data_IF_392727926231
#
_entry.id   IF_392727926231
#
_cell.length_a   1.000
_cell.length_b   1.000
_cell.length_c   1.000
_cell.angle_alpha   90.00
_cell.angle_beta   90.00
_cell.angle_gamma   90.00
#
_symmetry.space_group_name_H-M   'P 1'
#
loop_
_entity.id
_entity.type
_entity.pdbx_description
1 polymer ?
#
# COMPACT_ATOMS: atom_id res chain seq x y z
N UNK A 1 -49.81 18.79 -6.72
CA UNK A 1 -48.77 19.53 -7.60
C UNK A 1 -49.56 18.63 -9.25
N UNK A 2 -49.34 19.74 -10.37
CA UNK A 2 -49.94 19.01 -11.67
C UNK A 2 -48.64 18.53 -11.96
N UNK A 3 -48.92 17.25 -13.03
CA UNK A 3 -47.78 15.71 -12.94
C UNK A 3 -46.90 16.43 -14.38
N UNK A 4 -47.43 17.89 -14.83
CA UNK A 4 -46.80 18.63 -15.91
C UNK A 4 -45.57 19.22 -15.42
N UNK A 5 -46.41 20.38 -14.49
CA UNK A 5 -44.84 20.84 -13.26
C UNK A 5 -43.89 20.23 -12.75
N UNK A 6 -44.31 19.11 -11.98
CA UNK A 6 -43.51 18.18 -11.31
C UNK A 6 -42.17 17.79 -12.93
N UNK A 7 -42.71 17.23 -13.96
CA UNK A 7 -41.87 16.87 -15.22
C UNK A 7 -41.07 18.18 -15.85
N UNK A 8 -41.33 19.14 -16.02
CA UNK A 8 -40.73 20.57 -15.97
C UNK A 8 -39.54 20.62 -15.14
N UNK A 9 -40.14 20.62 -13.87
CA UNK A 9 -39.02 20.61 -12.75
C UNK A 9 -38.01 19.74 -13.09
N UNK A 10 -38.05 18.25 -13.05
CA UNK A 10 -37.38 17.47 -13.24
C UNK A 10 -36.99 17.32 -14.58
N UNK A 11 -37.06 17.54 -15.72
CA UNK A 11 -35.99 18.14 -16.81
C UNK A 11 -35.40 18.93 -16.58
N UNK A 12 -35.99 20.11 -16.09
CA UNK A 12 -34.51 21.34 -15.90
C UNK A 12 -33.29 21.21 -14.55
N UNK A 13 -33.70 20.40 -13.75
CA UNK A 13 -32.77 19.59 -12.82
C UNK A 13 -31.72 18.84 -13.50
N UNK A 14 -32.28 17.39 -14.28
CA UNK A 14 -31.33 16.75 -15.02
C UNK A 14 -30.79 17.60 -15.82
N UNK A 15 -31.34 18.43 -16.90
CA UNK A 15 -30.21 18.89 -17.97
C UNK A 15 -29.65 20.10 -17.40
N UNK A 16 -29.38 20.59 -15.87
CA UNK A 16 -28.54 21.24 -15.44
C UNK A 16 -27.44 20.28 -14.69
N UNK A 17 -27.70 19.26 -14.39
CA UNK A 17 -26.79 18.37 -13.90
C UNK A 17 -25.65 17.87 -15.26
N UNK A 18 -26.48 17.76 -15.89
CA UNK A 18 -26.04 17.30 -17.29
C UNK A 18 -25.10 18.26 -17.60
N UNK A 19 -25.20 19.22 -18.02
CA UNK A 19 -24.30 20.73 -18.43
C UNK A 19 -23.29 20.54 -17.42
N UNK A 20 -23.22 20.70 -16.00
CA UNK A 20 -22.55 20.57 -14.89
C UNK A 20 -21.19 19.35 -15.32
N UNK A 21 -21.68 18.48 -15.98
CA UNK A 21 -20.77 17.33 -15.85
C UNK A 21 -20.12 17.61 -17.52
N UNK A 22 -20.63 17.72 -18.48
CA UNK A 22 -20.56 17.76 -19.49
C UNK A 22 -18.91 19.45 -19.48
N UNK A 23 -19.54 20.13 -18.80
CA UNK A 23 -18.45 21.38 -18.76
C UNK A 23 -17.31 20.57 -17.99
N UNK A 24 -17.79 20.09 -16.68
CA UNK A 24 -16.67 19.23 -15.82
C UNK A 24 -15.34 18.87 -17.20
N UNK A 25 -16.03 17.75 -17.83
CA UNK A 25 -15.49 16.74 -19.00
C UNK A 25 -14.47 18.01 -19.61
N UNK A 26 -15.15 19.09 -20.18
CA UNK A 26 -14.32 19.75 -21.05
C UNK A 26 -13.49 20.75 -20.36
N UNK A 27 -13.56 20.93 -19.17
CA UNK A 27 -12.33 21.68 -18.43
C UNK A 27 -11.47 20.38 -18.15
N UNK A 28 -11.59 19.10 -17.76
CA UNK A 28 -10.39 17.94 -17.83
C UNK A 28 -9.54 17.87 -18.96
N UNK A 29 -10.51 17.92 -20.47
CA UNK A 29 -9.80 18.14 -21.59
C UNK A 29 -9.03 19.29 -21.96
N UNK A 30 -9.22 20.10 -21.62
CA UNK A 30 -8.84 21.54 -21.48
C UNK A 30 -7.02 21.76 -21.04
N UNK A 31 -7.48 21.31 -19.41
CA UNK A 31 -7.03 21.94 -18.74
C UNK A 31 -6.01 20.53 -17.77
N UNK A 32 -5.83 19.59 -19.00
CA UNK A 32 -4.18 18.46 -18.52
C UNK A 32 -2.99 19.74 -18.82
N UNK A 33 -2.71 19.74 -17.60
CA UNK A 33 -0.34 19.81 -18.08
C UNK A 33 -0.58 18.60 -17.93
N UNK A 34 -0.20 18.80 -18.85
CA UNK A 34 1.14 17.71 -19.19
C UNK A 34 2.51 18.02 -18.54
N UNK A 35 2.54 17.85 -17.86
CA UNK A 35 3.80 17.88 -16.48
C UNK A 35 4.85 16.38 -16.79
N UNK A 36 5.65 16.82 -17.93
CA UNK A 36 6.52 16.15 -18.14
C UNK A 36 7.91 16.57 -17.20
N UNK A 37 7.67 15.80 -16.09
CA UNK A 37 8.54 15.76 -14.91
C UNK A 37 10.29 15.55 -15.49
N UNK A 38 10.69 16.56 -16.33
CA UNK A 38 12.18 16.14 -16.84
C UNK A 38 13.56 15.23 -15.47
N UNK A 39 13.66 14.16 -15.29
CA UNK A 39 14.52 13.36 -14.76
C UNK A 39 15.95 14.30 -14.99
N UNK A 40 16.53 15.22 -13.93
CA UNK A 40 17.37 16.10 -14.31
C UNK A 40 18.85 14.83 -14.14
N UNK A 41 18.73 14.14 -13.85
CA UNK A 41 19.82 13.10 -13.63
C UNK A 41 19.99 11.81 -14.96
N UNK A 42 20.62 11.68 -15.96
CA UNK A 42 20.40 10.26 -16.47
C UNK A 42 21.03 9.23 -15.96
N UNK A 43 20.82 8.41 -15.52
CA UNK A 43 21.86 6.74 -15.20
C UNK A 43 21.74 6.38 -17.18
N UNK A 44 22.89 6.17 -17.20
CA UNK A 44 23.34 5.51 -18.12
C UNK A 44 23.39 3.67 -17.86
N UNK A 45 22.34 3.15 -18.44
CA UNK A 45 22.02 1.34 -17.97
C UNK A 45 21.70 1.12 -19.42
N UNK A 46 22.82 0.36 -19.91
CA UNK A 46 23.35 -0.24 -21.36
C UNK A 46 22.05 -1.11 -22.00
N UNK A 47 21.63 -1.23 -23.02
CA UNK A 47 20.62 -2.10 -23.49
C UNK A 47 20.24 -3.73 -23.41
N UNK A 48 19.03 -3.41 -23.63
CA UNK A 48 18.23 -4.87 -24.12
C UNK A 48 16.74 -4.41 -24.21
N UNK A 49 16.66 -4.83 -25.77
CA UNK A 49 15.11 -4.81 -26.47
C UNK A 49 13.82 -4.63 -25.83
N UNK A 50 12.92 -4.18 -26.69
CA UNK A 50 11.72 -3.53 -26.17
C UNK A 50 10.48 -4.77 -25.92
N UNK A 51 10.40 -5.05 -24.99
CA UNK A 51 8.82 -5.72 -24.42
C UNK A 51 7.33 -4.73 -24.15
N UNK A 52 6.73 -5.02 -24.50
CA UNK A 52 5.34 -4.10 -24.76
C UNK A 52 4.72 -4.00 -22.97
N UNK A 53 5.29 -2.79 -22.84
CA UNK A 53 4.98 -2.46 -21.70
C UNK A 53 2.95 -1.84 -21.42
N UNK A 54 2.43 -2.81 -21.00
CA UNK A 54 1.10 -2.29 -20.35
C UNK A 54 1.63 -1.28 -18.78
N UNK A 55 0.83 -0.34 -18.73
CA UNK A 55 1.03 0.67 -18.03
C UNK A 55 1.03 0.40 -16.52
N UNK A 56 1.94 0.48 -16.29
CA UNK A 56 2.37 0.16 -14.62
C UNK A 56 2.75 1.66 -14.25
N UNK A 57 1.97 2.61 -13.64
CA UNK A 57 2.58 3.66 -12.99
C UNK A 57 3.58 2.78 -11.60
N UNK A 58 4.69 3.01 -11.92
CA UNK A 58 5.66 2.34 -11.09
C UNK A 58 5.52 3.27 -9.75
N UNK A 59 5.10 2.59 -8.54
CA UNK A 59 4.53 3.77 -7.39
C UNK A 59 6.37 3.60 -6.85
N UNK A 60 6.86 5.16 -7.12
CA UNK A 60 8.07 4.68 -6.39
C UNK A 60 8.18 5.11 -4.56
N UNK A 61 8.52 3.80 -3.87
CA UNK A 61 8.27 3.57 -2.63
C UNK A 61 9.37 3.75 -1.93
N UNK A 62 9.23 4.93 -0.99
CA UNK A 62 10.33 5.56 -0.47
C UNK A 62 10.94 4.12 0.29
N UNK A 63 12.73 4.22 0.34
CA UNK A 63 13.12 3.20 0.70
C UNK A 63 13.63 3.53 2.59
N UNK A 64 13.47 2.62 3.32
CA UNK A 64 13.52 3.09 4.72
C UNK A 64 14.64 2.36 5.29
N UNK A 65 15.14 1.91 5.02
CA UNK A 65 16.80 1.42 5.22
C UNK A 65 17.56 2.64 6.45
N UNK A 66 17.62 3.36 5.91
CA UNK A 66 18.56 4.55 6.22
C UNK A 66 17.55 5.14 7.44
N UNK A 67 16.15 4.93 7.46
CA UNK A 67 15.64 5.50 8.25
C UNK A 67 15.14 4.01 9.77
N UNK A 68 15.67 3.21 9.29
CA UNK A 68 15.72 2.01 10.56
C UNK A 68 16.40 2.23 11.62
N UNK A 69 17.41 3.31 11.53
CA UNK A 69 18.48 3.23 12.42
C UNK A 69 17.97 4.14 13.75
N UNK A 70 17.34 5.41 12.87
CA UNK A 70 16.88 6.24 13.89
C UNK A 70 15.48 5.73 14.17
N UNK A 71 14.59 5.12 13.42
CA UNK A 71 13.45 4.95 13.99
C UNK A 71 13.00 4.83 15.88
N UNK A 72 11.74 5.22 15.84
CA UNK A 72 11.93 5.00 16.99
C UNK A 72 10.09 4.26 17.19
N UNK A 73 10.83 3.12 17.99
CA UNK A 73 9.80 1.99 18.29
C UNK A 73 8.71 2.10 19.15
N UNK A 74 8.55 3.06 20.45
CA UNK A 74 7.40 3.66 20.98
C UNK A 74 6.09 3.98 19.78
N UNK A 75 6.74 5.00 19.05
CA UNK A 75 5.90 5.33 17.86
C UNK A 75 5.40 4.43 17.44
N UNK A 76 6.46 3.27 16.95
CA UNK A 76 6.08 1.83 16.47
C UNK A 76 5.19 1.09 17.15
N UNK A 77 5.18 0.88 18.45
CA UNK A 77 4.38 0.18 19.32
C UNK A 77 2.88 1.16 19.46
N UNK A 78 2.83 2.16 18.98
CA UNK A 78 1.51 2.99 18.79
C UNK A 78 0.99 2.73 17.53
N UNK A 79 1.91 3.01 16.62
CA UNK A 79 1.34 2.38 15.13
C UNK A 79 0.53 0.96 14.77
N UNK A 80 1.39 -0.09 16.35
CA UNK A 80 0.87 -1.54 15.89
C UNK A 80 -0.37 -1.74 16.74
N UNK A 81 -1.17 -0.73 17.29
CA UNK A 81 -2.15 -0.99 18.16
C UNK A 81 -3.68 -0.84 16.47
N UNK A 82 -3.00 -0.51 15.18
CA UNK A 82 -3.65 -0.73 14.25
C UNK A 82 -4.00 -2.16 13.79
N UNK A 83 -3.09 -3.32 14.03
CA UNK A 83 -2.96 -4.52 13.76
C UNK A 83 -3.32 -5.59 15.03
N UNK A 84 -3.66 -4.65 16.07
CA UNK A 84 -3.53 -6.00 17.24
C UNK A 84 -5.29 -6.49 16.78
N UNK A 85 -5.94 -6.08 16.60
CA UNK A 85 -7.23 -6.48 16.13
C UNK A 85 -7.30 -7.93 15.58
N UNK A 86 -6.34 -7.94 14.41
CA UNK A 86 -6.44 -9.24 13.43
C UNK A 86 -5.18 -9.98 13.39
N UNK A 87 -3.64 -9.07 14.12
CA UNK A 87 -2.39 -9.83 14.44
C UNK A 87 -2.01 -10.43 15.62
N UNK A 88 -1.63 -11.07 16.56
CA UNK A 88 -0.66 -11.90 17.58
C UNK A 88 1.02 -11.33 17.18
N UNK A 89 1.30 -10.97 17.98
CA UNK A 89 3.18 -10.54 18.32
C UNK A 89 4.45 -11.27 19.68
N UNK A 90 3.35 -11.99 20.30
CA UNK A 90 3.85 -12.96 21.42
C UNK A 90 4.59 -14.14 20.42
N UNK A 91 5.50 -14.59 21.37
CA UNK A 91 5.84 -16.26 20.90
C UNK A 91 5.25 -17.17 21.29
N UNK A 92 5.00 -17.90 20.47
CA UNK A 92 3.74 -18.99 20.41
C UNK A 92 2.34 -18.21 20.70
N UNK A 93 1.90 -17.18 20.37
CA UNK A 93 0.69 -16.82 19.73
C UNK A 93 0.40 -17.54 18.94
N UNK A 94 -1.32 -17.67 18.77
CA UNK A 94 -2.13 -17.95 18.32
C UNK A 94 -2.50 -17.05 17.07
N UNK A 95 -2.22 -17.96 15.83
CA UNK A 95 -3.14 -17.08 14.83
C UNK A 95 -4.80 -16.42 14.86
N UNK A 96 -4.45 -15.09 14.48
CA UNK A 96 -6.62 -14.71 14.88
C UNK A 96 -6.65 -14.48 13.39
N UNK A 97 -7.60 -13.21 12.84
CA UNK A 97 -7.57 -13.09 11.77
C UNK A 97 -6.59 -13.12 10.79
N UNK A 98 -5.60 -12.57 11.30
CA UNK A 98 -4.54 -12.86 10.55
C UNK A 98 -3.08 -13.54 11.03
N UNK A 99 -2.35 -13.82 10.34
CA UNK A 99 -1.28 -14.83 11.07
C UNK A 99 -0.83 -14.11 12.51
N UNK A 100 0.34 -14.74 12.91
CA UNK A 100 0.84 -14.24 14.32
C UNK A 100 2.03 -13.63 13.69
N UNK A 101 2.29 -12.05 14.23
CA UNK A 101 4.13 -11.88 13.39
C UNK A 101 4.79 -11.78 14.41
N UNK A 102 4.55 -12.32 15.41
CA UNK A 102 6.68 -12.35 16.11
C UNK A 102 7.37 -13.26 15.01
N UNK A 103 8.30 -12.31 15.23
CA UNK A 103 9.45 -12.94 14.58
C UNK A 103 9.26 -12.60 12.77
N UNK A 104 8.51 -11.50 12.36
CA UNK A 104 8.06 -11.57 11.25
C UNK A 104 9.42 -11.23 10.01
N UNK A 105 10.23 -10.04 10.71
CA UNK A 105 11.24 -10.37 9.61
C UNK A 105 12.53 -10.79 9.42
N UNK A 106 12.34 -10.87 8.16
CA UNK A 106 13.18 -12.21 7.32
C UNK A 106 13.09 -13.71 7.33
N UNK A 107 11.37 -13.70 7.92
CA UNK A 107 10.70 -14.84 7.86
C UNK A 107 10.33 -15.02 6.43
N UNK A 108 9.67 -16.24 6.00
CA UNK A 108 9.85 -16.66 4.71
C UNK A 108 8.18 -16.44 4.56
N UNK A 109 7.76 -15.81 3.28
CA UNK A 109 6.43 -15.01 2.99
C UNK A 109 5.65 -16.34 2.96
N UNK A 110 4.73 -16.29 3.62
CA UNK A 110 3.41 -17.24 3.66
C UNK A 110 3.64 -18.32 3.57
N UNK A 111 4.48 -19.21 4.87
CA UNK A 111 4.95 -20.59 4.74
C UNK A 111 4.35 -20.94 6.24
N UNK A 112 3.85 -20.13 7.01
CA UNK A 112 3.20 -20.61 8.02
C UNK A 112 1.85 -21.55 7.95
N UNK A 113 1.48 -22.24 8.77
CA UNK A 113 0.66 -22.60 9.56
C UNK A 113 -0.89 -22.04 9.61
N UNK A 114 -1.23 -20.96 8.21
CA UNK A 114 -2.31 -19.80 8.35
C UNK A 114 -2.63 -20.06 6.78
N UNK A 115 -4.08 -19.63 7.07
CA UNK A 115 -5.23 -19.70 5.51
C UNK A 115 -4.77 -18.51 5.03
N UNK A 116 -3.76 -18.55 4.23
CA UNK A 116 -3.34 -17.34 2.98
C UNK A 116 -4.24 -17.16 2.42
N UNK A 117 -4.26 -16.27 1.65
CA UNK A 117 -4.87 -15.74 0.01
C UNK A 117 -3.69 -16.82 -1.32
N UNK A 118 -4.38 -17.01 -2.00
CA UNK A 118 -3.71 -17.31 -3.48
C UNK A 118 -2.34 -16.21 -3.90
N UNK A 119 -2.65 -14.96 -3.52
CA UNK A 119 -1.94 -13.95 -3.44
C UNK A 119 -0.56 -13.93 -3.18
N UNK A 120 -0.91 -14.12 -1.87
CA UNK A 120 0.10 -14.05 -0.96
C UNK A 120 0.87 -15.19 -0.76
N UNK A 121 0.40 -16.85 -0.70
CA UNK A 121 0.78 -17.82 -0.79
C UNK A 121 1.43 -18.43 -2.17
N UNK A 122 1.16 -17.47 -2.87
CA UNK A 122 2.36 -17.24 -4.73
C UNK A 122 3.56 -16.80 -4.40
N UNK A 123 3.60 -15.79 -3.21
CA UNK A 123 5.34 -15.52 -2.78
C UNK A 123 6.08 -16.48 -2.41
N UNK A 124 7.50 -16.10 -2.94
CA UNK A 124 8.42 -17.35 -2.48
C UNK A 124 9.75 -16.10 -1.94
N UNK A 125 9.54 -14.94 -1.36
CA UNK A 125 10.48 -14.12 -0.88
C UNK A 125 10.51 -14.51 0.53
N UNK A 126 11.42 -13.19 1.31
CA UNK A 126 11.21 -13.13 2.89
C UNK A 126 10.31 -11.52 3.53
N UNK A 127 9.93 -11.52 4.39
CA UNK A 127 9.34 -10.70 4.72
C UNK A 127 11.12 -9.97 5.31
N UNK A 128 12.02 -9.34 4.06
CA UNK A 128 12.77 -8.54 4.08
C UNK A 128 12.35 -6.75 4.79
N UNK A 129 13.00 -5.69 5.80
CA UNK A 129 13.02 -4.73 5.55
C UNK A 129 12.02 -4.10 4.71
N UNK A 130 12.62 -4.70 3.36
CA UNK A 130 12.40 -3.76 1.73
C UNK A 130 11.00 -4.04 1.80
N UNK A 131 10.97 -5.28 1.85
CA UNK A 131 9.73 -6.44 1.13
C UNK A 131 8.21 -5.83 2.35
N UNK A 132 8.77 -5.97 3.85
CA UNK A 132 7.65 -4.91 4.65
C UNK A 132 7.21 -3.71 4.37
N UNK A 133 8.10 -2.92 4.17
CA UNK A 133 8.05 -1.57 3.57
C UNK A 133 6.99 -1.28 2.66
N UNK A 134 7.45 -2.61 1.37
CA UNK A 134 6.13 -2.33 0.12
C UNK A 134 5.41 -2.81 0.83
N UNK A 135 4.84 -4.09 1.53
CA UNK A 135 3.71 -4.14 1.58
C UNK A 135 2.52 -3.57 2.89
N UNK A 136 3.43 -3.41 3.57
CA UNK A 136 2.85 -2.35 4.65
C UNK A 136 2.32 -0.63 4.09
N UNK A 137 3.06 -0.22 2.37
CA UNK A 137 2.65 1.45 2.01
C UNK A 137 0.96 0.67 1.78
N UNK A 138 0.96 -0.07 0.61
CA UNK A 138 -0.24 -0.81 0.29
C UNK A 138 -0.39 -2.34 -0.31
N UNK A 139 -1.29 -3.20 1.12
CA UNK A 139 -1.15 -4.79 0.59
C UNK A 139 -1.70 -4.79 -0.05
N UNK A 140 -2.61 -4.40 -0.48
CA UNK A 140 -3.31 -4.78 -1.99
C UNK A 140 -3.25 -4.66 -3.53
N UNK A 141 -1.78 -3.71 -3.16
CA UNK A 141 -1.41 -3.15 -4.35
C UNK A 141 0.22 -4.33 -4.57
N UNK A 142 0.81 -4.64 -3.82
CA UNK A 142 1.88 -5.82 -3.25
C UNK A 142 1.22 -7.03 -3.44
N UNK A 143 -0.08 -7.47 -2.77
CA UNK A 143 -0.79 -8.82 -3.39
C UNK A 143 -1.76 -8.25 -3.55
N UNK A 144 -2.14 -8.82 -5.03
CA UNK A 144 -3.23 -8.19 -5.53
C UNK A 144 -4.29 -9.01 -5.57
N UNK A 145 -5.22 -9.11 -4.60
CA UNK A 145 -6.26 -10.74 -4.18
C UNK A 145 -5.76 -10.87 -2.77
N UNK A 146 -5.16 -10.14 -1.90
CA UNK A 146 -5.02 -10.67 -0.43
C UNK A 146 -5.79 -10.43 0.72
N UNK A 147 -6.20 -10.90 1.00
CA UNK A 147 -7.41 -11.31 2.37
C UNK A 147 -7.47 -10.17 2.93
N UNK A 148 -5.97 -9.46 3.51
CA UNK A 148 -5.60 -8.48 4.06
C UNK A 148 -6.31 -6.89 3.80
N UNK A 149 -7.22 -6.36 4.62
CA UNK A 149 -8.41 -5.23 4.26
C UNK A 149 -7.59 -4.39 4.41
N UNK A 150 -6.33 -4.09 5.25
CA UNK A 150 -6.07 -2.88 5.84
C UNK A 150 -5.20 -1.78 4.35
N UNK A 151 -5.72 -0.57 4.98
CA UNK A 151 -5.65 0.44 3.78
C UNK A 151 -4.00 0.57 3.12
N UNK A 152 -3.40 0.08 4.83
CA UNK A 152 -1.79 0.65 4.44
C UNK A 152 -0.99 1.91 5.07
N UNK A 153 0.01 1.41 5.06
CA UNK A 153 1.18 3.02 5.90
C UNK A 153 1.16 4.36 4.68
N UNK A 154 0.92 5.11 4.33
CA UNK A 154 1.28 6.46 3.57
C UNK A 154 2.72 6.98 3.92
N UNK A 155 3.10 7.34 4.88
CA UNK A 155 3.91 7.96 5.67
C UNK A 155 4.84 6.92 5.83
N UNK A 156 6.78 7.19 5.11
CA UNK A 156 7.59 6.06 5.00
C UNK A 156 7.93 6.20 6.64
N UNK A 157 8.11 7.10 7.81
CA UNK A 157 8.43 7.30 9.01
C UNK A 157 7.92 6.56 9.41
N UNK A 158 6.42 5.82 9.42
CA UNK A 158 5.73 5.39 10.14
C UNK A 158 5.71 3.90 10.13
N UNK A 159 5.94 3.62 8.52
CA UNK A 159 6.30 2.23 8.08
C UNK A 159 7.56 2.01 9.11
N UNK A 160 8.90 2.76 8.83
CA UNK A 160 10.04 2.41 9.17
C UNK A 160 9.14 2.23 11.61
N UNK A 161 9.16 3.21 11.93
CA UNK A 161 8.67 2.94 13.17
C UNK A 161 8.15 1.38 13.26
N UNK A 162 7.22 1.42 12.36
CA UNK A 162 6.27 -0.07 13.26
C UNK A 162 7.26 -1.53 12.83
N UNK A 163 7.92 -1.28 11.70
CA UNK A 163 9.04 -2.24 11.45
C UNK A 163 10.59 -2.32 11.89
N UNK A 164 10.72 -1.10 12.56
CA UNK A 164 11.59 -1.48 13.57
C UNK A 164 11.07 -1.64 14.87
N UNK A 165 9.72 -1.60 15.52
CA UNK A 165 9.04 -2.37 16.73
C UNK A 165 8.79 -3.77 16.11
N UNK A 166 8.46 -3.76 15.02
CA UNK A 166 8.69 -5.31 14.74
C UNK A 166 9.55 -6.70 14.69
N UNK A 167 10.84 -5.96 14.41
CA UNK A 167 12.13 -6.75 14.97
C UNK A 167 12.09 -6.72 16.57
N UNK A 168 12.10 -5.86 17.26
CA UNK A 168 11.49 -6.36 18.64
C UNK A 168 11.38 -7.51 18.77
N UNK A 169 9.94 -7.80 18.49
CA UNK A 169 9.25 -9.20 18.50
C UNK A 169 9.73 -10.03 17.78
N UNK A 170 10.78 -10.48 18.51
CA UNK A 170 11.65 -11.36 18.01
C UNK A 170 12.64 -11.95 19.01
N UNK A 171 12.89 -13.47 19.50
CA UNK A 171 14.01 -13.84 20.42
C UNK A 171 15.32 -13.68 19.90
N UNK A 172 15.77 -13.39 18.52
CA UNK A 172 16.62 -13.00 17.70
C UNK A 172 16.35 -12.16 16.42
N UNK A 173 16.42 -10.85 17.17
CA UNK A 173 16.27 -9.69 16.34
C UNK A 173 17.44 -9.26 14.86
N UNK A 174 16.70 -9.31 14.14
CA UNK A 174 17.51 -9.51 12.62
C UNK A 174 18.00 -7.99 12.81
N UNK A 175 19.93 -8.20 12.14
CA UNK A 175 20.38 -6.89 12.50
C UNK A 175 19.82 -5.71 11.37
N UNK A 176 20.21 -4.77 12.04
CA UNK A 176 20.12 -3.39 11.39
C UNK A 176 20.53 -2.82 9.91
N UNK A 177 20.60 -2.53 8.89
CA UNK A 177 21.10 -2.27 8.09
C UNK A 177 22.16 -1.44 8.15
#
# INVERSE_FOLDING_TARGET
MDALKFNKIAAALLGAVLLIMVFGKIADFLVHPNIEVSNSYPIEVANKAPEKAKDNKVIKIEPILMLLASANIEDGQKISKKCVACHGFDSGGKNKVGPNLYNIVNKLQAKEDFSYSKALSSLSGQWSYQELNKFLYKPKLYAKGTKMSYAGLSKVKDRANLIAWLRTKSANPAPLP
#
